data_IF_323843824112
#
_entry.id   IF_323843824112
#
_cell.length_a   1.000
_cell.length_b   1.000
_cell.length_c   1.000
_cell.angle_alpha   90.00
_cell.angle_beta   90.00
_cell.angle_gamma   90.00
#
_symmetry.space_group_name_H-M   'P 1'
#
loop_
_entity.id
_entity.type
_entity.pdbx_description
1 polymer ?
#
# COMPACT_ATOMS: atom_id res chain seq x y z
N UNK A 1 -0.23 21.52 0.34
CA UNK A 1 -0.84 20.25 1.23
C UNK A 1 0.34 19.34 -0.12
N UNK A 2 1.41 18.82 1.29
CA UNK A 2 2.74 18.56 0.29
C UNK A 2 2.31 17.48 -0.42
N UNK A 3 2.63 17.35 -1.96
CA UNK A 3 2.37 16.76 -2.69
C UNK A 3 3.71 15.56 -3.09
N UNK A 4 3.86 14.60 -2.09
CA UNK A 4 4.72 13.94 -2.55
C UNK A 4 4.96 12.47 -3.07
N UNK A 5 5.74 12.90 -3.93
CA UNK A 5 5.94 12.11 -5.45
C UNK A 5 5.68 11.15 -5.50
N UNK A 6 4.69 10.56 -7.08
CA UNK A 6 4.02 9.74 -7.34
C UNK A 6 4.44 8.66 -7.23
N UNK A 7 5.95 8.63 -7.95
CA UNK A 7 7.15 7.29 -7.93
C UNK A 7 6.80 6.67 -7.21
N UNK A 8 7.62 7.92 -5.68
CA UNK A 8 8.09 7.25 -4.50
C UNK A 8 7.16 6.52 -3.70
N UNK A 9 5.43 7.28 -3.55
CA UNK A 9 4.69 6.84 -2.95
C UNK A 9 3.91 5.25 -3.66
N UNK A 10 4.38 5.10 -5.20
CA UNK A 10 3.99 3.97 -5.62
C UNK A 10 4.76 2.81 -5.11
N UNK A 11 6.70 3.27 -5.03
CA UNK A 11 7.69 2.29 -5.04
C UNK A 11 7.35 1.74 -3.19
N UNK A 12 6.88 2.73 -2.14
CA UNK A 12 6.67 2.63 -1.07
C UNK A 12 5.52 1.73 -0.52
N UNK A 13 4.42 2.21 -1.27
CA UNK A 13 3.32 1.05 -1.43
C UNK A 13 3.58 -0.54 -1.92
N UNK A 14 4.16 -0.42 -2.83
CA UNK A 14 4.66 -2.09 -3.22
C UNK A 14 5.79 -2.35 -2.01
N UNK A 15 6.83 -1.68 -1.88
CA UNK A 15 7.65 -2.41 -0.79
C UNK A 15 6.95 -2.77 0.73
N UNK A 16 6.35 -1.89 0.77
CA UNK A 16 6.06 -2.79 2.56
C UNK A 16 4.48 -3.58 2.18
N UNK A 17 3.72 -3.63 0.92
CA UNK A 17 3.05 -4.93 0.64
C UNK A 17 3.78 -5.94 0.27
N UNK A 18 5.11 -5.77 -0.45
CA UNK A 18 5.32 -7.10 -0.73
C UNK A 18 6.74 -7.88 0.40
N UNK A 19 6.39 -6.72 1.70
CA UNK A 19 7.17 -6.94 3.01
C UNK A 19 6.43 -7.35 4.38
N UNK A 20 5.49 -7.81 3.81
CA UNK A 20 4.11 -7.69 4.89
C UNK A 20 4.28 -9.14 5.63
N UNK A 21 4.54 -10.36 4.90
CA UNK A 21 5.21 -11.70 5.36
C UNK A 21 6.54 -11.20 6.79
N UNK A 22 7.11 -10.51 6.11
CA UNK A 22 8.66 -10.03 6.81
C UNK A 22 8.18 -8.87 8.22
N UNK A 23 7.15 -8.24 8.05
CA UNK A 23 6.63 -7.35 8.73
C UNK A 23 5.60 -7.99 9.73
N UNK A 24 5.11 -9.47 9.52
CA UNK A 24 4.13 -10.31 9.91
C UNK A 24 5.04 -11.19 11.37
N UNK A 25 6.21 -11.57 11.26
CA UNK A 25 7.08 -11.78 12.21
C UNK A 25 6.88 -10.91 13.16
N UNK A 26 7.25 -9.35 13.27
CA UNK A 26 7.18 -8.46 14.21
C UNK A 26 5.75 -8.13 14.62
N UNK A 27 4.53 -7.72 13.53
CA UNK A 27 3.47 -7.12 13.65
C UNK A 27 2.79 -8.44 12.77
N UNK A 28 1.74 -8.97 13.83
CA UNK A 28 0.90 -9.85 13.04
C UNK A 28 0.12 -9.70 12.47
N UNK A 29 -0.78 -8.63 12.71
CA UNK A 29 -1.57 -7.37 11.66
C UNK A 29 -1.17 -7.45 10.03
N UNK A 30 0.13 -7.55 10.07
CA UNK A 30 0.61 -7.13 8.59
C UNK A 30 0.17 -8.42 7.63
N UNK A 31 0.18 -10.11 8.21
CA UNK A 31 -0.13 -11.26 7.59
C UNK A 31 -1.85 -11.09 7.15
N UNK A 32 -2.58 -9.63 7.82
CA UNK A 32 -3.86 -10.27 7.08
C UNK A 32 -4.25 -9.25 6.55
N UNK A 33 -3.36 -8.29 5.76
CA UNK A 33 -3.42 -7.13 4.79
C UNK A 33 -3.26 -8.16 3.20
N UNK A 34 -4.44 -8.39 3.12
CA UNK A 34 -4.90 -8.59 1.14
C UNK A 34 -4.78 -7.31 0.62
N UNK A 35 -3.95 -7.81 -0.76
CA UNK A 35 -4.03 -6.82 -1.79
C UNK A 35 -5.10 -6.03 -2.24
N UNK A 36 -6.52 -7.25 -2.26
CA UNK A 36 -7.75 -7.12 -2.97
C UNK A 36 -8.39 -6.07 -2.22
N UNK A 37 -8.05 -6.09 -0.29
CA UNK A 37 -8.94 -5.63 0.54
C UNK A 37 -8.52 -4.43 1.19
N UNK A 38 -6.77 -4.12 0.94
CA UNK A 38 -6.30 -3.72 1.79
C UNK A 38 -6.45 -2.24 1.04
N UNK A 39 -7.33 -1.69 0.50
CA UNK A 39 -7.58 -0.12 0.44
C UNK A 39 -9.25 0.38 0.84
N UNK A 40 -8.36 0.73 2.80
CA UNK A 40 -8.69 1.64 3.52
C UNK A 40 -8.66 2.45 3.62
N UNK A 41 -9.06 3.82 2.83
CA UNK A 41 -8.31 5.53 2.76
C UNK A 41 -9.40 6.38 4.12
N UNK A 42 -10.82 6.27 4.25
CA UNK A 42 -11.39 6.97 4.89
C UNK A 42 -11.01 7.54 6.29
N UNK A 43 -10.65 8.34 6.34
CA UNK A 43 -11.41 10.04 5.72
C UNK A 43 -10.48 10.40 4.55
N UNK A 44 -9.43 9.80 4.54
CA UNK A 44 -8.25 10.53 3.32
C UNK A 44 -8.69 9.90 2.03
N UNK A 45 -8.02 10.52 1.32
CA UNK A 45 -7.98 10.51 -0.18
C UNK A 45 -6.49 9.61 -0.83
N UNK A 46 -7.01 8.55 -1.28
CA UNK A 46 -5.87 8.08 -1.86
C UNK A 46 -5.33 8.37 -2.54
N UNK A 47 -3.57 8.57 -2.30
CA UNK A 47 -2.64 8.82 -2.82
C UNK A 47 -2.88 8.48 -4.54
N UNK A 48 -2.18 9.47 -5.57
CA UNK A 48 -2.12 8.90 -6.81
C UNK A 48 -1.34 7.64 -6.85
N UNK A 49 0.19 8.10 -6.71
CA UNK A 49 1.03 6.77 -6.46
C UNK A 49 0.91 5.43 -6.00
N UNK A 50 0.16 5.18 -4.93
CA UNK A 50 -1.05 4.09 -4.22
C UNK A 50 -1.51 3.41 -5.17
N UNK A 51 -2.92 4.62 -6.02
CA UNK A 51 -3.60 3.88 -6.77
C UNK A 51 -3.27 3.16 -7.60
N UNK A 52 -2.04 3.76 -8.42
CA UNK A 52 -1.09 3.62 -9.56
C UNK A 52 -0.93 2.24 -9.01
N UNK A 53 0.00 1.29 -7.93
CA UNK A 53 0.13 0.36 -7.51
C UNK A 53 -0.73 -1.03 -7.35
N UNK A 54 -1.70 -0.27 -6.78
CA UNK A 54 -3.36 -0.74 -6.03
C UNK A 54 -4.32 -1.33 -7.93
N UNK A 55 -3.93 -0.47 -8.78
CA UNK A 55 -4.23 -0.94 -10.06
C UNK A 55 -3.19 -1.69 -10.85
N UNK A 56 -2.32 -1.79 -10.99
CA UNK A 56 -1.52 -2.48 -11.71
C UNK A 56 -1.47 -4.07 -10.94
N UNK A 57 -1.73 -4.43 -9.94
CA UNK A 57 -1.28 -6.06 -9.68
C UNK A 57 -3.08 -6.15 -9.12
N UNK A 58 -4.01 -5.87 -9.75
CA UNK A 58 -5.21 -5.81 -10.21
C UNK A 58 -5.28 -6.82 -11.70
N UNK A 59 -5.58 -8.30 -11.36
CA UNK A 59 -5.91 -8.96 -12.85
C UNK A 59 -6.76 -7.86 -14.31
#
# INVERSE_FOLDING_TARGET
LESTDAGLTESVTRTVIRSRDRIGTKVHAAQKVDLRTAIFTNPLTLHEGARRYYVSVKP
#
